data_IF_268573970412
#
_entry.id   IF_268573970412
#
_cell.length_a   1.000
_cell.length_b   1.000
_cell.length_c   1.000
_cell.angle_alpha   90.00
_cell.angle_beta   90.00
_cell.angle_gamma   90.00
#
_symmetry.space_group_name_H-M   'P 1'
#
loop_
_entity.id
_entity.type
_entity.pdbx_description
1 polymer ?
#
# COMPACT_ATOMS: atom_id res chain seq x y z
N UNK A 1 25.64 -0.41 7.39
CA UNK A 1 24.49 0.38 7.21
C UNK A 1 23.04 0.29 8.29
N UNK A 2 23.15 0.90 9.24
CA UNK A 2 22.05 0.24 10.77
C UNK A 2 20.35 0.11 9.82
N UNK A 3 20.32 -1.04 9.65
CA UNK A 3 18.81 -1.66 9.81
C UNK A 3 18.27 -0.93 10.93
N UNK A 4 17.61 0.28 10.96
CA UNK A 4 16.69 0.77 12.46
C UNK A 4 15.56 0.08 11.92
N UNK A 5 15.30 -0.85 13.08
CA UNK A 5 13.46 -1.06 13.05
C UNK A 5 12.92 0.31 14.02
N UNK A 6 12.34 0.85 12.67
CA UNK A 6 11.67 2.31 13.25
C UNK A 6 10.31 1.48 13.70
N UNK A 7 10.06 1.84 14.71
CA UNK A 7 8.63 1.39 14.87
C UNK A 7 7.41 2.14 14.81
N UNK A 8 6.50 1.95 14.28
CA UNK A 8 5.80 2.49 13.58
C UNK A 8 4.54 2.77 14.66
N UNK A 9 4.41 3.50 15.39
CA UNK A 9 2.90 3.81 15.93
C UNK A 9 1.59 3.68 15.51
N UNK A 10 0.67 2.48 15.84
CA UNK A 10 -0.84 2.28 15.67
C UNK A 10 -1.47 3.33 16.25
N UNK A 11 -2.65 3.51 16.15
CA UNK A 11 -3.62 3.87 16.83
C UNK A 11 -4.61 2.44 17.39
N UNK A 12 -4.93 2.51 18.48
CA UNK A 12 -5.39 1.25 19.22
C UNK A 12 -6.83 0.87 18.33
N UNK A 13 -7.19 1.73 17.47
CA UNK A 13 -8.36 1.22 16.16
C UNK A 13 -8.35 0.88 15.91
N UNK A 14 -7.20 1.20 15.17
CA UNK A 14 -6.37 0.63 13.97
C UNK A 14 -6.00 -1.13 14.06
N UNK A 15 -5.69 -1.31 15.54
CA UNK A 15 -5.29 -2.52 15.83
C UNK A 15 -6.38 -3.29 16.20
N UNK A 16 -7.60 -2.84 16.70
CA UNK A 16 -8.38 -3.72 16.63
C UNK A 16 -9.22 -4.11 15.36
N UNK A 17 -9.37 -2.94 14.16
CA UNK A 17 -9.70 -3.73 13.36
C UNK A 17 -8.56 -4.56 12.42
N UNK A 18 -7.09 -4.96 12.77
CA UNK A 18 -6.40 -5.70 12.43
C UNK A 18 -6.84 -7.04 13.03
N UNK A 19 -6.38 -6.98 14.38
CA UNK A 19 -6.90 -8.34 14.82
C UNK A 19 -8.41 -8.79 14.10
N UNK A 20 -9.62 -7.79 14.56
CA UNK A 20 -10.55 -8.88 13.82
C UNK A 20 -10.94 -9.30 12.52
N UNK A 21 -9.89 -8.63 11.94
CA UNK A 21 -9.96 -8.78 10.58
C UNK A 21 -9.17 -10.30 9.63
N UNK A 22 -7.99 -10.30 10.67
CA UNK A 22 -7.04 -11.28 10.24
C UNK A 22 -7.50 -12.64 10.34
N UNK A 23 -8.72 -12.98 11.05
CA UNK A 23 -8.79 -14.21 10.69
C UNK A 23 -9.67 -14.66 8.98
N UNK A 24 -9.65 -13.63 8.44
CA UNK A 24 -10.34 -13.32 6.79
C UNK A 24 -8.80 -13.54 5.91
N UNK A 25 -7.86 -12.53 6.56
CA UNK A 25 -6.33 -12.96 6.14
C UNK A 25 -6.14 -13.97 5.94
N UNK A 26 -6.25 -15.02 7.09
CA UNK A 26 -5.61 -16.27 7.05
C UNK A 26 -5.88 -17.37 6.59
N UNK A 27 -7.70 -16.77 6.20
CA UNK A 27 -8.51 -18.02 5.44
C UNK A 27 -7.61 -17.52 3.72
N UNK A 28 -8.12 -16.34 3.81
CA UNK A 28 -7.04 -15.55 2.08
C UNK A 28 -6.12 -16.43 2.13
N UNK A 29 -4.89 -16.27 2.68
CA UNK A 29 -3.98 -16.69 2.44
C UNK A 29 -3.50 -18.22 2.43
N UNK A 30 -4.39 -19.17 2.99
CA UNK A 30 -4.57 -20.36 3.56
C UNK A 30 -2.87 -20.59 4.64
N UNK A 31 -2.90 -19.60 5.43
CA UNK A 31 -1.76 -19.75 6.30
C UNK A 31 -1.93 -18.52 7.88
N UNK A 32 -1.00 -19.49 8.87
CA UNK A 32 -1.41 -18.79 9.79
C UNK A 32 -0.42 -17.47 9.77
N UNK A 33 -0.89 -16.65 10.61
CA UNK A 33 -0.02 -15.34 10.80
C UNK A 33 0.63 -15.93 11.93
N UNK A 34 1.76 -15.61 12.22
CA UNK A 34 2.68 -15.80 13.25
C UNK A 34 2.71 -14.88 14.76
N UNK A 35 2.01 -13.61 13.75
CA UNK A 35 1.74 -12.17 14.90
C UNK A 35 1.28 -11.47 14.62
N UNK A 36 0.53 -10.56 15.37
CA UNK A 36 -0.16 -9.33 14.70
C UNK A 36 0.66 -8.21 14.25
N UNK A 37 2.27 -8.50 14.80
CA UNK A 37 3.17 -6.57 13.99
C UNK A 37 3.33 -7.70 12.29
N UNK A 38 3.36 -9.36 12.08
CA UNK A 38 3.97 -9.66 10.81
C UNK A 38 2.15 -9.42 9.99
N UNK A 39 1.02 -9.86 10.60
CA UNK A 39 0.24 -9.49 10.05
C UNK A 39 -0.11 -7.70 9.74
N UNK A 40 0.34 -6.73 10.61
CA UNK A 40 0.40 -5.53 10.10
C UNK A 40 1.36 -4.90 9.10
N UNK A 41 2.31 -5.72 9.34
CA UNK A 41 3.65 -5.40 8.12
C UNK A 41 2.83 -5.96 6.69
N UNK A 42 2.47 -6.82 6.68
CA UNK A 42 2.02 -7.67 5.33
C UNK A 42 0.45 -6.69 4.83
N UNK A 43 -0.42 -6.24 5.46
CA UNK A 43 -1.34 -5.65 5.27
C UNK A 43 -0.59 -4.20 4.99
N UNK A 44 0.23 -3.40 5.24
CA UNK A 44 1.13 -2.42 4.82
C UNK A 44 1.85 -2.35 2.97
N UNK A 45 2.34 -3.59 3.28
CA UNK A 45 3.05 -3.71 2.02
C UNK A 45 1.70 -3.92 1.11
N UNK A 46 0.47 -4.47 1.42
CA UNK A 46 -0.05 -4.46 0.08
C UNK A 46 -1.46 -3.21 0.03
N UNK A 47 -0.69 -2.53 0.75
CA UNK A 47 -1.78 -1.30 1.29
C UNK A 47 -0.52 -0.56 -0.17
N UNK A 48 0.25 -0.84 0.30
CA UNK A 48 1.02 0.30 -0.60
C UNK A 48 1.65 0.20 -1.94
N UNK A 49 1.30 -1.12 -1.90
CA UNK A 49 1.19 -2.28 -3.63
C UNK A 49 -0.09 -1.94 -4.36
N UNK A 50 -1.39 -1.89 -3.68
CA UNK A 50 -2.59 -1.45 -4.27
C UNK A 50 -2.52 0.19 -4.51
N UNK A 51 -1.97 1.32 -4.02
CA UNK A 51 -1.46 2.51 -4.12
C UNK A 51 -0.53 2.45 -5.22
N UNK A 52 -0.04 1.78 -5.46
CA UNK A 52 0.91 1.84 -7.09
C UNK A 52 -0.09 1.53 -8.22
N UNK A 53 -0.52 0.03 -7.90
CA UNK A 53 -2.01 -0.51 -9.10
C UNK A 53 -3.21 0.36 -9.10
N UNK A 54 -3.37 1.58 -8.06
CA UNK A 54 -4.47 2.53 -8.32
C UNK A 54 -4.03 3.41 -9.54
N UNK A 55 -2.62 3.97 -9.73
CA UNK A 55 -2.28 4.65 -10.94
C UNK A 55 -2.67 4.46 -12.01
N UNK A 56 -2.38 2.81 -12.41
CA UNK A 56 -2.46 2.50 -13.59
C UNK A 56 -3.96 2.10 -14.07
N UNK A 57 -3.68 1.54 -15.59
CA UNK A 57 -4.81 0.59 -15.79
C UNK A 57 -5.64 -0.28 -15.32
N UNK A 58 -6.71 -0.59 -15.31
CA UNK A 58 -7.15 -2.02 -14.93
C UNK A 58 -7.42 -2.98 -15.36
N UNK A 59 -7.41 -3.07 -17.04
CA UNK A 59 -7.25 -3.96 -17.83
C UNK A 59 -5.62 -4.65 -18.22
N UNK A 60 -4.83 -3.73 -17.69
CA UNK A 60 -3.30 -4.42 -18.40
C UNK A 60 -2.81 -5.23 -16.48
N UNK A 61 -2.78 -6.09 -16.50
CA UNK A 61 -2.32 -6.98 -15.38
C UNK A 61 -0.65 -7.52 -15.55
N UNK A 62 -0.12 -7.29 -17.18
CA UNK A 62 1.50 -7.18 -16.91
C UNK A 62 2.25 -6.60 -16.45
N UNK A 63 1.37 -5.19 -17.03
CA UNK A 63 2.12 -3.62 -16.58
C UNK A 63 1.39 -3.45 -15.16
N UNK A 64 0.94 -4.05 -14.62
CA UNK A 64 0.55 -3.47 -12.90
C UNK A 64 1.24 -4.70 -11.92
N UNK A 65 1.53 -5.66 -12.70
CA UNK A 65 2.79 -6.63 -12.03
C UNK A 65 4.46 -6.08 -12.15
N UNK A 66 4.36 -5.35 -13.18
CA UNK A 66 6.16 -5.15 -13.25
C UNK A 66 6.42 -3.75 -12.69
N UNK A 67 4.91 -3.10 -12.77
CA UNK A 67 5.40 -2.15 -12.19
C UNK A 67 5.16 -1.95 -9.86
N UNK A 68 5.01 -3.36 -9.68
CA UNK A 68 4.96 -3.64 -8.12
C UNK A 68 6.50 -4.28 -8.31
N UNK A 69 6.51 -4.94 -9.44
CA UNK A 69 8.56 -5.50 -8.93
C UNK A 69 9.29 -4.57 -9.23
N UNK A 70 9.24 -3.40 -9.74
CA UNK A 70 9.85 -2.16 -9.93
C UNK A 70 9.96 -2.20 -8.45
N UNK A 71 8.87 -1.57 -8.01
CA UNK A 71 8.70 -0.98 -6.63
C UNK A 71 9.40 -1.89 -5.53
N UNK A 72 8.86 -2.74 -5.15
CA UNK A 72 9.56 -3.72 -4.27
C UNK A 72 11.54 -3.88 -4.90
N UNK A 73 11.65 -3.82 -5.95
CA UNK A 73 13.28 -4.02 -6.09
C UNK A 73 13.88 -2.11 -5.94
N UNK A 74 13.09 -0.97 -5.98
CA UNK A 74 13.33 0.30 -5.51
C UNK A 74 12.30 1.20 -5.67
N UNK A 75 11.69 1.15 -4.02
CA UNK A 75 10.64 1.80 -4.08
C UNK A 75 10.51 3.24 -4.32
N UNK A 76 12.11 3.72 -3.80
CA UNK A 76 12.33 5.10 -3.59
C UNK A 76 12.30 5.52 -4.98
N UNK A 77 12.53 4.94 -6.12
CA UNK A 77 12.71 5.35 -7.49
C UNK A 77 11.15 5.79 -8.00
N UNK A 78 10.55 4.39 -7.65
CA UNK A 78 9.17 4.95 -8.07
C UNK A 78 8.18 5.37 -7.81
N UNK A 79 8.53 5.61 -6.39
CA UNK A 79 7.91 6.54 -5.46
C UNK A 79 8.19 8.27 -6.45
N UNK A 80 9.20 8.64 -6.26
CA UNK A 80 9.86 9.56 -7.24
C UNK A 80 9.62 10.31 -8.49
N UNK A 81 9.34 8.97 -9.60
CA UNK A 81 9.32 9.26 -10.86
C UNK A 81 7.06 9.41 -10.90
N UNK A 82 6.58 8.54 -9.78
CA UNK A 82 5.36 9.10 -10.07
C UNK A 82 5.24 10.25 -9.44
N UNK A 83 5.48 10.41 -8.37
CA UNK A 83 5.41 12.05 -8.19
C UNK A 83 5.69 13.26 -9.23
N UNK A 84 6.76 12.87 -10.04
CA UNK A 84 7.09 13.39 -11.36
C UNK A 84 6.07 13.69 -12.14
N UNK A 85 5.44 12.50 -12.43
CA UNK A 85 4.90 12.40 -13.61
C UNK A 85 3.50 13.02 -13.28
N UNK A 86 3.38 12.70 -12.13
CA UNK A 86 1.32 13.24 -11.16
C UNK A 86 1.68 14.95 -11.01
N UNK A 87 2.74 15.56 -10.83
CA UNK A 87 2.94 17.19 -10.47
C UNK A 87 2.83 17.55 -12.41
N UNK A 88 3.35 16.85 -13.42
CA UNK A 88 3.33 17.52 -14.79
C UNK A 88 2.05 17.31 -15.27
N UNK A 89 1.49 16.22 -14.79
CA UNK A 89 0.06 16.70 -15.32
C UNK A 89 -0.85 17.77 -15.01
N UNK A 90 -1.71 18.51 -16.54
CA UNK A 90 -2.83 19.11 -16.32
C UNK A 90 -3.85 19.01 -15.29
N UNK A 91 -4.09 19.70 -14.39
CA UNK A 91 -5.46 20.25 -13.57
C UNK A 91 -6.58 19.16 -14.05
N UNK A 92 -7.17 19.04 -15.29
CA UNK A 92 -8.00 17.59 -15.03
C UNK A 92 -7.80 16.44 -15.31
N UNK A 93 -6.42 15.76 -15.39
CA UNK A 93 -5.62 14.50 -14.92
C UNK A 93 -5.68 14.21 -13.92
N UNK A 94 -5.46 15.19 -12.92
CA UNK A 94 -5.24 15.07 -11.57
C UNK A 94 -6.65 14.91 -10.37
N UNK A 95 -7.75 15.12 -11.22
CA UNK A 95 -9.21 14.95 -10.74
C UNK A 95 -9.46 13.63 -10.85
N UNK A 96 -9.40 12.60 -11.60
CA UNK A 96 -9.08 11.23 -11.74
C UNK A 96 -8.76 10.34 -10.28
N UNK A 97 -7.38 11.24 -10.76
CA UNK A 97 -6.54 10.44 -9.54
C UNK A 97 -6.75 10.61 -8.02
N UNK A 98 -8.08 11.91 -7.74
CA UNK A 98 -8.19 12.04 -6.08
C UNK A 98 -8.83 10.79 -5.88
N UNK A 99 -7.78 9.50 -4.77
CA UNK A 99 -8.27 8.62 -4.03
C UNK A 99 -9.43 9.92 -3.04
N UNK A 100 -10.55 9.53 -3.18
CA UNK A 100 -11.47 10.72 -1.83
C UNK A 100 -10.83 10.04 -0.14
N UNK A 101 -9.79 10.94 0.18
CA UNK A 101 -8.92 10.56 1.00
C UNK A 101 -10.91 11.24 2.00
N UNK A 102 -10.58 9.87 3.14
CA UNK A 102 -11.95 10.27 3.89
C UNK A 102 -11.32 10.58 5.29
N UNK A 103 -11.44 12.23 6.25
CA UNK A 103 -10.89 12.06 7.27
C UNK A 103 -11.71 11.80 8.65
N UNK A 104 -12.58 10.96 8.27
CA UNK A 104 -13.11 9.68 9.29
C UNK A 104 -12.63 8.79 10.28
N UNK A 105 -11.26 8.71 9.86
CA UNK A 105 -10.62 8.52 10.91
C UNK A 105 -9.17 9.03 11.57
N UNK A 106 -9.60 10.52 12.43
CA UNK A 106 -9.12 10.87 13.11
C UNK A 106 -10.25 10.99 14.50
#
# INVERSE_FOLDING_TARGET
MAKGNRKLEVSKETIEKIESFRPVIELVMEEKMESLDYCAELIIEMGLEKMVTDLLPKDNKELQQTMIAMFRKNPKFVSEFILEVLQKEPEEGKKELKIEWRPEYQ
#
